data_IF_268103011552
#
_entry.id   IF_268103011552
#
_cell.length_a   1.000
_cell.length_b   1.000
_cell.length_c   1.000
_cell.angle_alpha   90.00
_cell.angle_beta   90.00
_cell.angle_gamma   90.00
#
_symmetry.space_group_name_H-M   'P 1'
#
loop_
_entity.id
_entity.type
_entity.pdbx_description
1 polymer ?
#
# COMPACT_ATOMS: atom_id res chain seq x y z
N UNK A 1 -16.42 6.98 7.91
CA UNK A 1 -15.87 5.12 7.50
C UNK A 1 -15.78 4.43 8.56
N UNK A 2 -16.02 3.78 8.89
CA UNK A 2 -15.70 2.71 9.81
C UNK A 2 -14.17 2.13 9.83
N UNK A 3 -13.77 1.16 10.65
CA UNK A 3 -12.65 0.40 10.53
C UNK A 3 -12.55 -0.63 9.10
N UNK A 4 -13.61 -1.20 9.33
CA UNK A 4 -13.89 -2.33 8.55
C UNK A 4 -14.13 -2.02 7.22
N UNK A 5 -14.10 -0.71 7.41
CA UNK A 5 -14.78 -0.38 5.66
C UNK A 5 -13.21 0.43 4.79
N UNK A 6 -12.92 0.37 5.97
CA UNK A 6 -10.78 1.04 5.87
C UNK A 6 -10.23 -0.01 5.25
N UNK A 7 -10.12 -1.00 5.96
CA UNK A 7 -9.00 -2.13 5.65
C UNK A 7 -9.99 -3.15 4.82
N UNK A 8 -11.01 -3.47 4.21
CA UNK A 8 -11.18 -4.24 3.62
C UNK A 8 -12.38 -3.93 2.47
N UNK A 9 -12.71 -2.70 2.32
CA UNK A 9 -13.84 -2.02 0.71
C UNK A 9 -12.42 -1.57 0.62
N UNK A 10 -13.03 -1.86 -0.95
CA UNK A 10 -12.21 -0.80 -2.26
C UNK A 10 -13.23 0.43 -2.54
N UNK A 11 -14.58 0.43 -1.92
CA UNK A 11 -15.16 1.55 -2.31
C UNK A 11 -14.91 2.78 -1.72
N UNK A 12 -15.28 4.15 -2.40
CA UNK A 12 -14.91 5.02 -1.31
C UNK A 12 -13.63 5.75 -1.58
N UNK A 13 -13.01 6.50 -0.56
CA UNK A 13 -12.05 7.62 -0.61
C UNK A 13 -11.51 7.85 0.60
N UNK A 14 -9.96 7.98 0.93
CA UNK A 14 -9.66 8.13 2.38
C UNK A 14 -8.81 9.33 2.06
N UNK A 15 -8.61 9.89 2.78
CA UNK A 15 -7.75 11.28 3.01
C UNK A 15 -6.14 11.07 3.26
N UNK A 16 -5.22 11.48 3.42
CA UNK A 16 -3.73 11.54 3.72
C UNK A 16 -3.67 11.19 4.72
N UNK A 17 -3.98 11.33 6.14
CA UNK A 17 -4.02 10.87 7.43
C UNK A 17 -4.10 9.75 7.43
N UNK A 18 -5.47 9.03 6.86
CA UNK A 18 -5.37 7.83 7.03
C UNK A 18 -4.40 6.89 6.46
N UNK A 19 -4.23 7.24 5.37
CA UNK A 19 -3.38 6.87 4.20
C UNK A 19 -1.73 6.10 5.25
N UNK A 20 -1.54 7.24 5.93
CA UNK A 20 0.04 7.24 6.51
C UNK A 20 -0.62 7.28 8.01
N UNK A 21 -1.61 6.61 8.19
CA UNK A 21 -2.09 5.76 9.67
C UNK A 21 -1.52 4.43 9.39
N UNK A 22 -2.05 4.13 7.94
CA UNK A 22 -1.86 2.21 7.69
C UNK A 22 -0.55 2.37 6.96
N UNK A 23 -0.12 3.21 6.73
CA UNK A 23 1.59 2.93 6.26
C UNK A 23 2.89 3.11 7.21
N UNK A 24 2.18 3.42 8.56
CA UNK A 24 2.62 3.04 9.31
C UNK A 24 2.53 2.01 10.20
N UNK A 25 1.05 1.53 10.33
CA UNK A 25 0.70 0.45 11.00
C UNK A 25 1.19 -0.88 9.56
N UNK A 26 1.51 -0.64 8.72
CA UNK A 26 2.29 -1.65 7.65
C UNK A 26 3.93 -1.85 7.88
N UNK A 27 4.49 -0.62 7.69
CA UNK A 27 5.92 -0.81 8.54
C UNK A 27 6.03 -1.78 9.99
N UNK A 28 5.18 -0.87 10.74
CA UNK A 28 5.81 -1.99 12.32
C UNK A 28 4.87 -3.27 11.86
N UNK A 29 4.14 -3.86 10.99
CA UNK A 29 3.75 -5.51 11.00
C UNK A 29 4.52 -5.75 10.41
N UNK A 30 5.26 -5.57 9.46
CA UNK A 30 6.17 -6.19 8.41
C UNK A 30 7.58 -6.14 9.23
N UNK A 31 7.87 -5.06 9.90
CA UNK A 31 9.18 -4.77 10.84
C UNK A 31 9.07 -5.91 12.38
N UNK A 32 7.83 -6.53 12.51
CA UNK A 32 7.82 -7.52 13.30
C UNK A 32 7.52 -8.72 12.91
N UNK A 33 7.16 -8.84 11.79
CA UNK A 33 6.93 -10.50 10.93
C UNK A 33 8.49 -10.99 10.51
N UNK A 34 9.00 -9.49 10.21
CA UNK A 34 10.58 -10.36 9.63
C UNK A 34 11.34 -10.54 10.91
N UNK A 35 11.37 -9.60 12.17
CA UNK A 35 12.53 -9.98 13.06
C UNK A 35 11.56 -11.18 13.88
N UNK A 36 10.41 -11.80 14.26
CA UNK A 36 9.86 -12.95 14.29
C UNK A 36 10.24 -14.16 13.42
N UNK A 37 10.30 -13.79 12.18
CA UNK A 37 10.91 -15.07 11.30
C UNK A 37 12.46 -15.57 11.34
N UNK A 38 12.88 -14.19 11.52
CA UNK A 38 14.57 -14.69 11.63
C UNK A 38 15.07 -15.02 13.03
N UNK A 39 14.52 -14.46 13.89
CA UNK A 39 14.53 -15.62 15.01
C UNK A 39 13.95 -16.99 15.60
N UNK A 40 13.36 -16.76 14.60
CA UNK A 40 12.74 -18.58 14.75
C UNK A 40 11.99 -19.11 15.42
N UNK A 41 10.83 -17.58 15.75
CA UNK A 41 9.50 -17.60 16.75
C UNK A 41 8.41 -17.89 16.03
N UNK A 42 8.81 -17.84 14.74
CA UNK A 42 7.65 -17.64 13.91
C UNK A 42 8.19 -18.28 12.70
N UNK A 43 7.73 -19.61 12.24
CA UNK A 43 8.19 -20.31 11.17
C UNK A 43 7.35 -19.65 9.70
N UNK A 44 8.50 -20.11 8.63
CA UNK A 44 8.43 -18.87 7.44
C UNK A 44 7.01 -19.35 6.45
N UNK A 45 6.58 -20.32 6.75
CA UNK A 45 5.32 -20.59 6.25
C UNK A 45 3.73 -19.88 7.03
N UNK A 46 4.16 -19.64 8.24
CA UNK A 46 2.99 -18.51 8.93
C UNK A 46 3.52 -17.21 8.45
N UNK A 47 4.34 -17.26 8.47
CA UNK A 47 5.21 -15.41 8.44
C UNK A 47 4.17 -15.02 6.91
N UNK A 48 4.38 -16.22 5.24
CA UNK A 48 3.93 -16.07 4.34
C UNK A 48 2.63 -15.53 4.61
N UNK A 49 2.13 -16.69 5.30
CA UNK A 49 0.85 -16.73 5.19
C UNK A 49 -0.06 -15.23 5.73
N UNK A 50 0.45 -15.00 6.40
CA UNK A 50 -0.10 -13.38 7.60
C UNK A 50 0.57 -12.29 6.21
N UNK A 51 1.57 -12.23 5.68
CA UNK A 51 1.69 -11.48 4.68
C UNK A 51 1.30 -11.53 3.25
N UNK A 52 0.13 -12.50 2.95
CA UNK A 52 -0.50 -12.81 1.63
C UNK A 52 -1.90 -12.29 2.40
N UNK A 53 -2.36 -12.79 3.77
CA UNK A 53 -3.25 -12.09 4.36
C UNK A 53 -3.43 -10.07 4.25
N UNK A 54 -2.29 -9.91 4.21
CA UNK A 54 -2.25 -8.55 4.64
C UNK A 54 -2.37 -7.72 3.38
N UNK A 55 -2.14 -8.44 1.99
CA UNK A 55 -2.19 -7.63 0.74
C UNK A 55 -3.84 -6.86 0.23
N UNK A 56 -4.66 -7.65 0.56
CA UNK A 56 -6.32 -7.19 1.01
C UNK A 56 -6.56 -5.74 1.58
N UNK A 57 -5.89 -5.36 3.05
CA UNK A 57 -6.28 -4.68 2.99
C UNK A 57 -5.21 -3.39 2.49
N UNK A 58 -4.10 -3.81 2.02
CA UNK A 58 -3.16 -2.81 1.48
C UNK A 58 -3.77 -2.06 0.12
N UNK A 59 -3.89 -3.47 -0.89
CA UNK A 59 -4.80 -3.10 -1.63
C UNK A 59 -6.25 -2.04 -1.31
N UNK A 60 -6.71 -2.01 -0.21
CA UNK A 60 -8.41 -1.19 -0.26
C UNK A 60 -7.77 -0.05 -0.42
N UNK A 61 -6.17 -0.03 1.03
CA UNK A 61 -6.15 0.84 1.30
C UNK A 61 -6.12 2.12 -0.24
N UNK A 62 -4.99 1.13 -0.62
CA UNK A 62 -4.70 2.44 -1.36
C UNK A 62 -5.02 2.44 -2.67
N UNK A 63 -6.36 1.55 -2.82
CA UNK A 63 -7.26 2.30 -4.20
C UNK A 63 -7.80 2.88 -3.85
N UNK A 64 -8.48 3.47 -2.72
CA UNK A 64 -9.37 4.09 -1.60
C UNK A 64 -8.33 5.81 -1.96
N UNK A 65 -7.05 5.55 -1.18
CA UNK A 65 -6.16 6.79 -1.69
C UNK A 65 -6.28 7.49 -2.72
N UNK A 66 -5.89 6.34 -3.97
CA UNK A 66 -6.14 6.68 -5.30
C UNK A 66 -7.46 7.24 -6.10
N UNK A 67 -8.28 6.74 -5.26
CA UNK A 67 -9.85 7.53 -5.38
C UNK A 67 -10.22 8.76 -5.02
N UNK A 68 -9.27 9.24 -3.77
CA UNK A 68 -9.01 10.18 -3.36
C UNK A 68 -8.50 11.48 -4.27
N UNK A 69 -7.18 11.04 -4.52
CA UNK A 69 -6.62 11.59 -5.83
C UNK A 69 -7.42 11.77 -7.07
N UNK A 70 -8.82 11.11 -7.75
CA UNK A 70 -9.26 11.23 -8.85
C UNK A 70 -8.90 10.20 -9.60
N UNK A 71 -8.17 8.73 -9.34
CA UNK A 71 -7.07 8.07 -10.14
C UNK A 71 -7.98 6.82 -9.68
N UNK A 72 -8.06 6.19 -10.89
CA UNK A 72 -8.36 4.63 -10.89
C UNK A 72 -8.19 3.77 -10.08
N UNK A 73 -8.43 2.53 -9.51
CA UNK A 73 -7.56 1.45 -8.79
C UNK A 73 -6.83 0.99 -9.61
N UNK A 74 -6.87 1.40 -10.83
CA UNK A 74 -6.04 0.21 -11.56
C UNK A 74 -4.68 0.80 -11.46
N UNK A 75 -3.82 1.87 -11.11
CA UNK A 75 -2.92 2.55 -10.59
C UNK A 75 -2.12 1.60 -9.43
N UNK A 76 -3.16 1.21 -8.78
CA UNK A 76 -2.63 0.27 -7.84
C UNK A 76 -1.71 -1.17 -8.58
N UNK A 77 -1.88 -1.37 -9.71
CA UNK A 77 -1.00 -2.37 -10.49
C UNK A 77 0.45 -1.71 -10.98
N UNK A 78 0.39 -0.34 -10.49
CA UNK A 78 2.06 -0.13 -10.73
C UNK A 78 2.87 -0.58 -9.81
N UNK A 79 2.33 -0.04 -8.60
CA UNK A 79 2.73 -0.60 -7.03
C UNK A 79 3.07 -2.14 -7.04
N UNK A 80 2.30 -2.74 -7.48
CA UNK A 80 2.01 -4.54 -7.77
C UNK A 80 3.03 -5.17 -8.47
N UNK A 81 3.36 -4.29 -9.45
CA UNK A 81 4.37 -4.36 -10.75
C UNK A 81 5.60 -3.71 -9.97
N UNK A 82 5.84 -2.94 -9.18
CA UNK A 82 7.05 -2.68 -8.64
C UNK A 82 7.70 -3.24 -7.44
N UNK A 83 6.68 -4.03 -6.93
CA UNK A 83 6.69 -5.39 -5.68
C UNK A 83 7.27 -6.43 -6.70
N UNK A 84 6.85 -6.83 -7.70
CA UNK A 84 7.19 -7.84 -8.30
C UNK A 84 8.72 -7.88 -9.32
N UNK A 85 9.05 -6.50 -9.19
CA UNK A 85 10.12 -6.14 -10.24
C UNK A 85 11.39 -6.11 -9.21
N UNK A 86 11.02 -5.89 -7.77
CA UNK A 86 12.22 -5.65 -6.59
C UNK A 86 12.05 -7.25 -6.38
N UNK A 87 10.94 -8.20 -5.81
CA UNK A 87 11.13 -9.37 -5.31
C UNK A 87 12.06 -10.55 -6.69
N UNK A 88 11.98 -10.16 -8.17
CA UNK A 88 12.34 -10.42 -9.18
C UNK A 88 14.00 -11.28 -9.18
N UNK A 89 14.86 -12.57 -9.71
CA UNK A 89 16.12 -12.29 -10.02
C UNK A 89 15.97 -11.60 -11.59
N UNK A 90 16.90 -10.76 -11.67
CA UNK A 90 17.65 -10.45 -12.67
C UNK A 90 19.27 -10.43 -13.17
N UNK A 91 19.40 -11.85 -12.53
CA UNK A 91 20.99 -12.03 -12.86
C UNK A 91 20.98 -12.29 -14.20
N UNK A 92 19.99 -12.57 -14.98
CA UNK A 92 20.46 -12.63 -16.59
C UNK A 92 20.83 -11.50 -17.27
N UNK A 93 20.45 -11.01 -16.85
CA UNK A 93 20.91 -9.12 -17.22
C UNK A 93 22.70 -8.70 -16.86
N UNK A 94 23.13 -7.68 -17.64
CA UNK A 94 24.02 -6.98 -17.59
C UNK A 94 23.60 -6.30 -15.87
N UNK A 95 25.01 -5.48 -15.38
CA UNK A 95 25.04 -5.29 -14.12
C UNK A 95 24.42 -4.13 -13.80
N UNK A 96 24.71 -2.98 -15.25
CA UNK A 96 23.40 -1.86 -15.06
C UNK A 96 21.99 -1.83 -15.90
N UNK A 97 21.86 -3.11 -16.68
CA UNK A 97 20.50 -3.52 -16.45
C UNK A 97 19.71 -3.96 -15.24
N UNK A 98 21.06 -5.18 -14.73
CA UNK A 98 20.16 -5.71 -13.95
C UNK A 98 19.81 -4.76 -12.54
N UNK A 99 20.57 -3.94 -12.10
CA UNK A 99 20.49 -2.78 -11.56
C UNK A 99 19.31 -1.96 -11.50
N UNK A 100 19.30 -1.33 -12.93
CA UNK A 100 18.02 -0.35 -13.32
C UNK A 100 16.60 -1.36 -13.04
N UNK A 101 16.55 -2.52 -13.92
CA UNK A 101 14.86 -2.91 -13.81
C UNK A 101 14.90 -3.54 -12.36
N UNK A 102 15.85 -3.90 -11.63
CA UNK A 102 15.39 -4.85 -10.27
C UNK A 102 15.43 -3.82 -9.24
N UNK A 103 15.97 -2.32 -8.95
CA UNK A 103 16.23 -1.68 -8.11
C UNK A 103 15.68 -0.23 -8.09
N UNK A 104 16.25 0.01 -8.88
CA UNK A 104 16.46 1.76 -9.76
C UNK A 104 14.91 1.96 -10.04
N UNK A 105 13.71 1.15 -11.19
CA UNK A 105 12.50 1.40 -11.43
C UNK A 105 11.72 1.18 -10.73
N UNK A 106 11.70 -0.04 -10.19
CA UNK A 106 10.98 -0.41 -9.43
C UNK A 106 10.51 1.00 -7.54
N UNK A 107 12.07 1.33 -7.28
CA UNK A 107 12.05 1.98 -6.51
C UNK A 107 11.68 3.64 -6.57
N UNK A 108 11.81 3.91 -8.00
CA UNK A 108 11.18 5.22 -8.77
C UNK A 108 9.98 5.15 -8.30
N UNK A 109 9.15 4.13 -9.08
CA UNK A 109 7.77 3.62 -9.13
C UNK A 109 7.04 4.20 -7.91
N UNK A 110 7.65 3.76 -6.38
CA UNK A 110 6.82 3.00 -5.35
C UNK A 110 7.21 4.80 -4.55
N UNK A 111 8.57 5.35 -4.56
CA UNK A 111 8.59 6.76 -4.31
C UNK A 111 7.33 7.86 -4.89
N UNK A 112 7.31 7.50 -6.58
CA UNK A 112 6.61 8.55 -7.11
C UNK A 112 4.96 8.58 -6.43
N UNK A 113 4.30 7.40 -6.30
CA UNK A 113 3.20 6.92 -5.80
C UNK A 113 3.17 7.18 -4.47
N UNK A 114 4.36 6.61 -3.79
CA UNK A 114 4.19 7.62 -2.05
C UNK A 114 3.88 8.85 -1.88
N UNK A 115 4.63 9.98 -2.90
CA UNK A 115 4.87 11.29 -2.45
C UNK A 115 3.28 11.71 -3.14
N UNK A 116 2.43 11.15 -4.41
CA UNK A 116 1.18 11.74 -4.99
C UNK A 116 0.28 11.20 -4.01
N UNK A 117 0.35 9.79 -3.39
CA UNK A 117 -0.66 9.42 -2.38
C UNK A 117 -0.61 9.86 -0.95
N UNK A 118 0.45 10.45 -0.53
CA UNK A 118 1.23 10.51 0.86
C UNK A 118 0.91 12.42 0.85
N UNK A 119 1.75 12.95 -0.06
CA UNK A 119 1.59 14.35 -0.20
C UNK A 119 0.80 15.44 -0.68
N UNK A 120 0.19 14.89 -1.31
CA UNK A 120 -0.33 16.08 -2.32
C UNK A 120 -1.90 15.44 -1.90
N UNK A 121 -2.49 16.85 -2.05
CA UNK A 121 -4.06 16.94 -1.53
C UNK A 121 -5.23 16.33 -2.12
N UNK A 122 -6.38 15.52 -1.98
CA UNK A 122 -7.28 15.00 -2.88
C UNK A 122 -7.66 15.81 -3.72
N UNK A 123 -8.75 15.26 -4.22
CA UNK A 123 -9.75 15.86 -5.08
C UNK A 123 -10.88 16.85 -4.10
N UNK A 124 -10.64 17.76 -4.03
CA UNK A 124 -11.23 18.48 -3.25
C UNK A 124 -13.12 18.71 -3.51
N UNK A 125 -14.27 17.96 -3.15
CA UNK A 125 -15.62 18.06 -3.02
C UNK A 125 -15.90 16.80 -3.74
N UNK A 126 -16.65 16.24 -4.15
CA UNK A 126 -16.96 14.88 -4.41
C UNK A 126 -16.66 14.73 -6.02
N UNK A 127 -15.96 13.51 -6.56
CA UNK A 127 -15.73 13.25 -6.98
C UNK A 127 -15.61 11.91 -7.91
N UNK A 128 -15.89 11.31 -8.35
CA UNK A 128 -17.06 10.04 -9.23
C UNK A 128 -16.45 8.69 -8.64
N UNK A 129 -15.87 8.99 -7.85
CA UNK A 129 -15.63 7.74 -6.44
C UNK A 129 -16.05 7.93 -5.20
N UNK A 130 -16.85 9.25 -5.08
CA UNK A 130 -17.64 9.73 -3.88
C UNK A 130 -17.27 10.76 -3.64
N UNK A 131 -18.03 11.17 -2.40
CA UNK A 131 -17.92 12.39 -1.69
C UNK A 131 -16.80 12.87 -0.96
N UNK A 132 -16.55 13.89 -0.72
CA UNK A 132 -14.91 14.53 -0.41
C UNK A 132 -14.77 13.54 0.98
N UNK A 133 -13.69 13.34 1.09
CA UNK A 133 -13.70 11.89 2.09
C UNK A 133 -13.33 12.36 3.68
N UNK A 134 -14.24 11.85 4.69
CA UNK A 134 -14.14 12.19 6.23
C UNK A 134 -12.86 11.01 6.63
N UNK A 135 -12.35 11.32 7.77
CA UNK A 135 -11.58 10.76 8.67
C UNK A 135 -12.23 9.46 8.93
N UNK A 136 -11.75 8.63 9.37
CA UNK A 136 -11.65 7.18 9.50
C UNK A 136 -11.84 7.25 10.87
N UNK A 137 -13.00 6.77 11.06
CA UNK A 137 -13.61 6.57 12.59
C UNK A 137 -13.03 5.11 13.86
N UNK A 138 -12.25 6.14 14.67
CA UNK A 138 -11.37 4.91 15.41
C UNK A 138 -12.33 4.35 16.88
N UNK A 139 -13.55 4.71 17.21
CA UNK A 139 -13.74 4.96 18.06
C UNK A 139 -15.21 4.57 17.48
N UNK A 140 -16.27 3.49 18.54
CA UNK A 140 -17.68 3.65 17.68
C UNK A 140 -17.90 4.91 18.84
N UNK A 141 -19.16 5.32 17.85
CA UNK A 141 -20.05 6.71 17.94
C UNK A 141 -20.99 6.46 19.18
N UNK A 142 -21.35 6.47 19.93
CA UNK A 142 -22.39 6.60 21.30
C UNK A 142 -23.13 7.36 20.49
#
# INVERSE_FOLDING_TARGET
MTLQQWLFSIKGRIGRRDFWIWIAIWIMTMSALFTLAGSNLLNLQTAAFILVCLLWPTAAVTIKRLHDRGKSGLWALLMILAWMLLAGNWSMLSGVWQWGVGRFIPTLIIVMMLIDLGAFVGTQGANKFGKETLDVRWKAES
#
